data_IF_349887400639
#
_entry.id   IF_349887400639
#
_cell.length_a   1.000
_cell.length_b   1.000
_cell.length_c   1.000
_cell.angle_alpha   90.00
_cell.angle_beta   90.00
_cell.angle_gamma   90.00
#
_symmetry.space_group_name_H-M   'P 1'
#
loop_
_entity.id
_entity.type
_entity.pdbx_description
1 polymer ?
#
# COMPACT_ATOMS: atom_id res chain seq x y z
N UNK A 1 -19.12 13.84 -18.70
CA UNK A 1 -20.39 12.86 -17.92
C UNK A 1 -19.53 12.08 -16.96
N UNK A 2 -19.61 12.56 -15.62
CA UNK A 2 -19.00 11.46 -14.83
C UNK A 2 -20.10 10.48 -14.14
N UNK A 3 -19.99 9.50 -14.90
CA UNK A 3 -20.69 8.74 -13.90
C UNK A 3 -20.69 7.66 -12.35
N UNK A 4 -21.38 7.81 -11.46
CA UNK A 4 -20.96 7.20 -10.61
C UNK A 4 -20.14 6.14 -10.15
N UNK A 5 -18.90 6.12 -9.66
CA UNK A 5 -17.61 4.86 -9.44
C UNK A 5 -18.70 3.88 -8.85
N UNK A 6 -19.18 2.80 -9.22
CA UNK A 6 -19.67 1.74 -7.98
C UNK A 6 -18.39 1.01 -8.14
N UNK A 7 -18.36 0.44 -6.85
CA UNK A 7 -17.03 -0.78 -6.99
C UNK A 7 -18.20 -1.78 -6.17
N UNK A 8 -17.74 -2.51 -6.92
CA UNK A 8 -18.39 -4.13 -6.73
C UNK A 8 -17.68 -5.16 -5.56
N UNK A 9 -18.64 -5.49 -4.05
CA UNK A 9 -18.53 -5.94 -3.30
C UNK A 9 -18.02 -7.26 -3.60
N UNK A 10 -16.95 -8.05 -3.10
CA UNK A 10 -16.65 -9.02 -3.52
C UNK A 10 -16.33 -9.86 -2.26
N UNK A 11 -16.99 -11.00 -2.27
CA UNK A 11 -16.64 -12.03 -0.90
C UNK A 11 -14.74 -11.89 -0.33
N UNK A 12 -14.31 -12.11 -1.47
CA UNK A 12 -12.48 -12.08 -0.85
C UNK A 12 -12.13 -10.81 0.04
N UNK A 13 -12.88 -9.99 -0.68
CA UNK A 13 -12.92 -8.22 -0.04
C UNK A 13 -13.57 -8.15 1.59
N UNK A 14 -14.58 -8.79 1.34
CA UNK A 14 -15.30 -9.02 2.72
C UNK A 14 -14.39 -9.65 3.90
N UNK A 15 -13.73 -10.71 3.34
CA UNK A 15 -13.45 -11.67 4.15
C UNK A 15 -12.17 -11.06 4.87
N UNK A 16 -11.22 -10.43 3.98
CA UNK A 16 -10.00 -9.89 4.06
C UNK A 16 -10.28 -8.61 5.46
N UNK A 17 -11.40 -7.57 4.85
CA UNK A 17 -12.10 -6.94 5.55
C UNK A 17 -12.09 -7.29 7.42
N UNK A 18 -12.77 -8.38 7.54
CA UNK A 18 -13.11 -9.17 9.16
C UNK A 18 -11.81 -9.04 9.13
N UNK A 19 -11.31 -10.51 8.51
CA UNK A 19 -9.81 -10.48 8.77
C UNK A 19 -8.88 -9.42 9.60
N UNK A 20 -8.74 -8.64 8.73
CA UNK A 20 -7.98 -7.12 9.34
C UNK A 20 -8.63 -6.72 10.64
N UNK A 21 -10.03 -6.10 10.63
CA UNK A 21 -10.82 -5.98 11.71
C UNK A 21 -9.79 -6.49 12.66
N UNK A 22 -10.20 -7.81 12.89
CA UNK A 22 -10.23 -9.25 14.00
C UNK A 22 -8.09 -8.64 14.41
N UNK A 23 -7.19 -8.07 13.73
CA UNK A 23 -6.22 -8.05 14.00
C UNK A 23 -5.81 -6.84 14.42
N UNK A 24 -6.63 -5.52 14.88
CA UNK A 24 -6.16 -4.04 14.60
C UNK A 24 -6.05 -3.67 16.05
N UNK A 25 -7.15 -4.66 17.28
CA UNK A 25 -6.44 -4.36 18.54
C UNK A 25 -5.39 -5.47 19.16
N UNK A 26 -5.23 -6.51 18.35
CA UNK A 26 -4.29 -7.25 18.86
C UNK A 26 -2.22 -6.67 18.83
N UNK A 27 -2.04 -6.53 20.52
CA UNK A 27 -0.57 -6.36 20.59
C UNK A 27 0.66 -6.53 19.60
N UNK A 28 0.27 -7.87 19.05
CA UNK A 28 1.18 -8.17 18.22
C UNK A 28 0.69 -9.12 17.30
N UNK A 29 0.60 -8.98 15.80
CA UNK A 29 0.44 -9.40 14.79
C UNK A 29 1.24 -10.57 14.07
N UNK A 30 0.82 -11.85 14.50
CA UNK A 30 1.54 -13.13 14.11
C UNK A 30 0.72 -13.82 13.09
N UNK A 31 1.07 -12.58 12.00
CA UNK A 31 0.65 -13.22 10.24
C UNK A 31 1.33 -12.56 9.42
N UNK A 32 1.76 -13.68 8.60
CA UNK A 32 2.74 -13.00 7.24
C UNK A 32 2.03 -11.95 6.48
N UNK A 33 0.86 -12.06 6.15
CA UNK A 33 -0.23 -11.50 5.25
C UNK A 33 -0.81 -12.11 4.46
N UNK A 34 -1.02 -11.50 3.01
CA UNK A 34 -2.48 -12.35 2.30
C UNK A 34 -1.76 -12.45 0.54
N UNK A 35 -1.96 -13.68 0.24
CA UNK A 35 -1.37 -13.11 -1.22
C UNK A 35 -2.67 -13.40 -2.02
N UNK A 36 -3.21 -12.29 -2.47
CA UNK A 36 -4.49 -12.14 -3.41
C UNK A 36 -3.88 -12.93 -5.04
N UNK A 37 -4.04 -13.91 -5.18
CA UNK A 37 -4.05 -15.03 -6.48
C UNK A 37 -5.04 -15.27 -7.27
N UNK A 38 -5.03 -15.38 -8.85
CA UNK A 38 -5.73 -15.81 -9.73
C UNK A 38 -5.45 -15.75 -11.43
N UNK A 39 -6.21 -15.88 -11.89
CA UNK A 39 -6.50 -15.80 -13.39
C UNK A 39 -6.44 -14.28 -13.93
N UNK A 40 -5.77 -13.77 -15.26
CA UNK A 40 -5.78 -12.33 -15.51
C UNK A 40 -6.81 -11.61 -15.77
N UNK A 41 -7.41 -11.26 -15.48
CA UNK A 41 -8.91 -10.32 -15.50
C UNK A 41 -9.78 -10.54 -14.28
N UNK A 42 -9.17 -11.40 -13.08
CA UNK A 42 -10.08 -11.81 -11.93
C UNK A 42 -10.63 -10.55 -11.18
N UNK A 43 -9.85 -9.53 -11.40
CA UNK A 43 -10.27 -8.15 -10.36
C UNK A 43 -9.60 -8.12 -9.16
N UNK A 44 -8.52 -9.18 -8.73
CA UNK A 44 -7.21 -9.03 -7.89
C UNK A 44 -6.99 -7.15 -7.62
N UNK A 45 -6.67 -7.14 -8.13
CA UNK A 45 -6.24 -5.13 -8.03
C UNK A 45 -7.48 -4.39 -7.69
N UNK A 46 -8.69 -4.78 -8.16
CA UNK A 46 -9.79 -3.89 -7.53
C UNK A 46 -10.11 -4.39 -5.80
N UNK A 47 -10.21 -5.75 -5.77
CA UNK A 47 -10.19 -6.10 -4.43
C UNK A 47 -9.05 -5.13 -3.39
N UNK A 48 -7.91 -5.36 -3.64
CA UNK A 48 -6.87 -4.64 -3.24
C UNK A 48 -7.09 -3.26 -3.09
N UNK A 49 -7.56 -2.33 -4.12
CA UNK A 49 -8.18 -0.88 -4.11
C UNK A 49 -9.55 -0.86 -3.08
N UNK A 50 -10.51 -1.85 -2.99
CA UNK A 50 -11.15 -1.74 -2.27
C UNK A 50 -10.96 -1.82 -0.64
N UNK A 51 -9.88 -2.81 -0.39
CA UNK A 51 -9.10 -2.98 1.11
C UNK A 51 -8.20 -1.77 1.26
N UNK A 52 -7.98 -1.27 0.47
CA UNK A 52 -6.89 0.16 0.54
C UNK A 52 -7.51 1.41 1.20
N UNK A 53 -9.03 1.96 0.38
CA UNK A 53 -10.59 2.50 0.48
C UNK A 53 -10.67 1.93 2.27
N UNK A 54 -11.16 0.91 2.36
CA UNK A 54 -12.09 0.90 3.44
C UNK A 54 -10.49 0.83 4.47
N UNK A 55 -9.45 0.47 4.55
CA UNK A 55 -8.18 0.70 5.52
C UNK A 55 -7.76 2.43 6.20
N UNK A 56 -8.17 2.72 5.01
CA UNK A 56 -7.77 4.11 4.92
C UNK A 56 -8.90 5.11 5.98
N UNK A 57 -10.46 4.34 5.52
CA UNK A 57 -11.69 4.97 6.23
C UNK A 57 -11.72 4.21 7.33
N UNK A 58 -11.06 3.62 7.89
CA UNK A 58 -10.67 3.05 9.71
C UNK A 58 -9.53 3.35 10.61
N UNK A 59 -8.71 4.47 10.01
CA UNK A 59 -7.57 5.14 10.50
C UNK A 59 -6.50 4.19 10.66
N UNK A 60 -6.34 3.23 9.07
CA UNK A 60 -5.02 2.58 9.05
C UNK A 60 -4.14 3.31 8.25
N UNK A 61 -3.11 3.60 8.59
CA UNK A 61 -1.94 3.88 7.83
C UNK A 61 -1.84 2.73 6.61
N UNK A 62 -1.50 3.65 5.31
CA UNK A 62 -1.92 2.80 4.08
C UNK A 62 -0.25 2.76 3.04
N UNK A 63 0.52 2.36 3.05
CA UNK A 63 1.42 2.20 1.99
C UNK A 63 1.12 1.51 1.06
N UNK A 64 0.90 1.95 -0.50
CA UNK A 64 0.26 1.74 -1.43
C UNK A 64 0.93 1.35 -2.57
N UNK A 65 1.72 0.68 -3.14
CA UNK A 65 2.20 0.66 -4.59
C UNK A 65 1.18 0.24 -5.73
N UNK A 66 1.04 0.95 -6.49
CA UNK A 66 -0.21 0.51 -7.29
C UNK A 66 0.02 -0.36 -8.63
N UNK A 67 1.55 0.07 -9.10
CA UNK A 67 2.40 -0.08 -10.47
C UNK A 67 3.87 -0.91 -9.83
N UNK A 68 4.02 -1.50 -8.95
CA UNK A 68 5.27 -1.55 -9.48
C UNK A 68 6.43 -2.32 -10.52
N UNK A 69 5.48 -2.91 -11.65
CA UNK A 69 6.62 -2.88 -12.83
C UNK A 69 6.79 -2.33 -13.42
N UNK A 70 6.65 -0.70 -12.78
CA UNK A 70 7.35 0.15 -13.38
C UNK A 70 8.59 0.56 -12.91
N UNK A 71 9.16 0.03 -11.82
CA UNK A 71 10.51 0.08 -11.44
C UNK A 71 11.74 -0.54 -11.99
N UNK A 72 10.87 -1.57 -12.74
CA UNK A 72 11.67 -2.52 -13.96
C UNK A 72 11.75 -2.35 -15.50
N UNK A 73 10.65 -2.09 -15.39
CA UNK A 73 10.54 -1.37 -17.17
C UNK A 73 10.55 0.37 -17.29
N UNK A 74 10.57 1.07 -16.18
CA UNK A 74 10.50 2.64 -16.75
C UNK A 74 11.86 2.68 -16.98
N UNK A 75 12.17 3.55 -17.41
CA UNK A 75 13.97 4.67 -17.16
C UNK A 75 13.82 5.27 -16.29
N UNK A 76 14.75 5.60 -15.47
CA UNK A 76 15.14 6.12 -14.96
C UNK A 76 16.74 6.30 -14.77
N UNK A 77 16.95 7.17 -13.90
CA UNK A 77 18.88 7.08 -12.99
C UNK A 77 18.86 6.33 -12.11
N UNK A 78 19.32 5.31 -11.83
CA UNK A 78 19.75 4.15 -11.81
C UNK A 78 21.20 4.22 -11.21
N UNK A 79 21.84 4.77 -9.91
CA UNK A 79 23.00 4.89 -9.16
C UNK A 79 23.28 3.47 -8.14
N UNK A 80 24.21 3.07 -8.47
CA UNK A 80 25.08 1.82 -7.84
C UNK A 80 25.43 2.34 -6.53
N UNK A 81 24.82 1.92 -5.49
CA UNK A 81 25.46 2.25 -3.75
C UNK A 81 26.63 1.33 -3.75
N UNK A 82 27.67 1.48 -2.44
CA UNK A 82 28.77 0.77 -1.95
C UNK A 82 28.78 -0.39 -1.33
N UNK A 83 27.23 -0.59 -1.27
CA UNK A 83 26.48 -1.55 -0.76
C UNK A 83 25.94 -2.82 -1.74
N UNK A 84 26.21 -2.69 -3.18
CA UNK A 84 25.88 -3.08 -3.75
C UNK A 84 24.51 -3.10 -4.79
N UNK A 85 23.74 -2.27 -3.50
CA UNK A 85 22.16 -1.94 -4.43
C UNK A 85 22.15 -1.04 -5.61
N UNK A 86 21.28 -1.20 -5.83
CA UNK A 86 20.88 -0.20 -7.30
C UNK A 86 19.80 0.78 -6.01
N UNK A 87 20.38 2.10 -6.36
CA UNK A 87 19.46 2.90 -6.02
C UNK A 87 18.73 3.85 -6.90
N UNK A 88 17.47 3.98 -6.90
CA UNK A 88 16.00 4.70 -7.87
C UNK A 88 15.52 5.55 -7.26
N UNK A 89 16.48 6.74 -7.11
CA UNK A 89 15.90 8.21 -6.41
C UNK A 89 14.65 8.54 -6.88
N UNK A 90 14.19 8.79 -8.44
CA UNK A 90 13.12 9.51 -8.53
C UNK A 90 11.94 8.52 -8.59
N UNK A 91 12.26 7.33 -8.59
CA UNK A 91 10.61 6.14 -8.39
C UNK A 91 10.75 6.14 -6.76
N UNK A 92 11.77 6.32 -5.74
CA UNK A 92 11.26 6.47 -4.06
C UNK A 92 10.71 7.97 -4.03
N UNK A 93 11.23 8.94 -4.54
CA UNK A 93 10.38 10.67 -4.44
C UNK A 93 9.15 10.02 -4.73
N UNK A 94 8.71 9.67 -5.94
CA UNK A 94 7.57 9.74 -6.36
C UNK A 94 5.94 9.08 -5.51
N UNK A 95 6.86 7.82 -4.96
CA UNK A 95 6.38 6.88 -4.20
C UNK A 95 5.97 7.56 -2.49
N UNK A 96 7.50 8.05 -2.03
CA UNK A 96 7.32 8.93 -0.72
C UNK A 96 6.25 10.12 -0.94
N UNK A 97 6.19 11.03 -1.82
CA UNK A 97 5.45 11.70 -2.46
C UNK A 97 3.86 11.56 -1.84
N UNK A 98 3.48 10.07 -2.89
CA UNK A 98 2.21 10.06 -2.97
C UNK A 98 2.15 9.15 -1.52
N UNK A 99 2.71 8.72 -0.92
CA UNK A 99 2.97 8.00 0.36
C UNK A 99 2.11 8.65 1.70
N UNK A 100 3.46 10.15 1.55
CA UNK A 100 3.21 11.41 2.68
C UNK A 100 2.13 12.00 2.15
N UNK A 101 1.40 12.15 0.93
CA UNK A 101 -0.01 13.04 0.71
C UNK A 101 -1.22 12.22 1.46
N UNK A 102 -1.02 10.62 0.71
CA UNK A 102 -2.04 9.96 1.37
C UNK A 102 -2.62 9.63 2.72
N UNK A 103 -1.07 10.12 3.72
CA UNK A 103 -0.87 9.26 4.94
C UNK A 103 -1.10 11.00 5.95
N UNK A 104 -0.71 12.06 5.40
CA UNK A 104 -0.31 12.93 6.07
C UNK A 104 -0.94 13.46 7.06
N UNK A 105 -2.01 13.46 7.65
CA UNK A 105 -2.67 13.34 8.91
C UNK A 105 -1.99 12.58 10.26
N UNK A 106 -2.08 11.53 9.90
CA UNK A 106 -1.24 10.49 10.74
C UNK A 106 0.27 10.72 10.90
N UNK A 107 0.71 10.67 9.71
CA UNK A 107 2.15 11.18 9.93
C UNK A 107 2.97 12.30 10.70
N UNK A 108 1.70 13.24 11.01
CA UNK A 108 2.18 14.55 11.50
C UNK A 108 2.20 13.67 12.94
N UNK A 109 1.12 13.07 13.50
CA UNK A 109 0.93 12.87 14.86
C UNK A 109 1.95 11.94 15.33
N UNK A 110 2.71 11.19 14.64
CA UNK A 110 3.89 9.71 14.35
C UNK A 110 4.86 10.37 14.85
N UNK A 111 5.31 10.52 16.34
CA UNK A 111 6.67 10.50 16.34
C UNK A 111 7.77 10.16 16.32
N UNK A 112 8.74 10.52 15.72
CA UNK A 112 10.44 10.28 15.29
C UNK A 112 11.03 9.99 16.83
N UNK A 113 11.82 8.19 17.23
CA UNK A 113 12.22 8.04 17.71
C UNK A 113 13.79 8.28 17.28
N UNK A 114 14.71 9.20 18.21
CA UNK A 114 15.88 9.51 17.55
C UNK A 114 17.07 8.88 17.64
N UNK A 115 16.55 7.63 18.67
CA UNK A 115 17.91 5.95 18.56
C UNK A 115 17.67 5.48 17.43
N UNK A 116 17.08 5.60 16.65
CA UNK A 116 16.63 5.09 15.21
C UNK A 116 17.08 5.36 14.38
N UNK A 117 17.01 7.00 14.54
CA UNK A 117 17.26 7.42 13.24
C UNK A 117 18.73 7.59 12.95
#
# INVERSE_FOLDING_TARGET
RTRPVGLMLRKPAVELMMQLSALRDLPRIRKSGFLLDGRRGTGKSQILNLITMWARRNGWLVVLEPVPSRYRMEIADIKRSNSGVYIQNEFAQQFLEATSLANRQMLQEIPVDPAVY
#
